data_IF_816370195610
#
_entry.id   IF_816370195610
#
_cell.length_a   1.000
_cell.length_b   1.000
_cell.length_c   1.000
_cell.angle_alpha   90.00
_cell.angle_beta   90.00
_cell.angle_gamma   90.00
#
_symmetry.space_group_name_H-M   'P 1'
#
loop_
_entity.id
_entity.type
_entity.pdbx_description
1 polymer ?
#
# COMPACT_ATOMS: atom_id res chain seq x y z
N UNK A 1 12.26 14.88 12.27
CA UNK A 1 11.44 14.66 11.44
C UNK A 1 10.82 13.27 12.46
N UNK A 2 9.88 12.49 12.33
CA UNK A 2 9.21 11.36 12.86
C UNK A 2 9.73 10.64 12.46
N UNK A 3 9.93 9.73 13.37
CA UNK A 3 10.57 8.27 13.06
C UNK A 3 9.34 7.41 12.42
N UNK A 4 10.19 6.15 11.64
CA UNK A 4 9.63 5.11 11.54
C UNK A 4 9.32 4.13 12.03
N UNK A 5 8.06 3.65 12.28
CA UNK A 5 7.46 2.42 13.08
C UNK A 5 7.50 1.13 12.55
N UNK A 6 8.27 0.22 12.94
CA UNK A 6 8.69 -0.82 12.23
C UNK A 6 7.86 -2.12 12.56
N UNK A 7 7.65 -3.26 11.88
CA UNK A 7 6.97 -4.06 12.47
C UNK A 7 7.30 -4.99 13.98
N UNK A 8 8.23 -4.79 14.26
CA UNK A 8 9.45 -4.64 15.12
C UNK A 8 8.44 -4.32 16.43
N UNK A 9 8.48 -3.11 16.34
CA UNK A 9 8.06 -2.29 17.57
C UNK A 9 6.58 -2.51 17.82
N UNK A 10 5.73 -3.34 17.40
CA UNK A 10 4.53 -3.50 17.02
C UNK A 10 3.82 -4.02 18.06
N UNK A 11 2.97 -4.75 18.18
CA UNK A 11 2.15 -5.74 19.44
C UNK A 11 0.52 -6.42 18.16
N UNK A 12 0.99 -7.69 18.80
CA UNK A 12 -0.09 -8.82 18.20
C UNK A 12 0.87 -9.41 17.21
N UNK A 13 0.28 -10.46 16.51
CA UNK A 13 0.81 -11.07 15.00
C UNK A 13 0.80 -9.82 14.23
N UNK A 14 1.74 -10.61 13.12
CA UNK A 14 2.40 -9.57 11.61
C UNK A 14 1.44 -10.54 11.10
N UNK A 15 0.51 -9.53 10.37
CA UNK A 15 -0.49 -9.69 9.26
C UNK A 15 0.04 -9.85 7.99
N UNK A 16 0.24 -10.36 7.01
CA UNK A 16 0.38 -9.98 5.61
C UNK A 16 -0.99 -9.97 4.69
N UNK A 17 -1.18 -9.16 3.96
CA UNK A 17 -2.00 -9.02 3.20
C UNK A 17 -1.91 -8.46 1.53
N UNK A 18 -2.55 -9.73 0.42
CA UNK A 18 -2.09 -9.25 -0.71
C UNK A 18 -3.92 -8.97 -1.34
N UNK A 19 -3.38 -7.98 -2.11
CA UNK A 19 -4.96 -7.11 -3.01
C UNK A 19 -4.27 -7.37 -4.06
N UNK A 20 -4.47 -7.88 -5.06
CA UNK A 20 -4.32 -7.81 -6.90
C UNK A 20 -5.13 -8.02 -7.71
N UNK A 21 -4.77 -7.12 -8.61
CA UNK A 21 -5.98 -7.82 -10.55
C UNK A 21 -4.94 -7.46 -11.32
N UNK A 22 -5.64 -8.38 -12.37
CA UNK A 22 -5.12 -7.95 -13.36
C UNK A 22 -5.55 -7.48 -14.34
N UNK A 23 -5.02 -6.46 -14.92
CA UNK A 23 -5.63 -5.30 -15.72
C UNK A 23 -6.19 -5.52 -17.20
N UNK A 24 -7.47 -5.22 -17.64
CA UNK A 24 -7.78 -5.30 -18.50
C UNK A 24 -7.14 -4.55 -19.79
N UNK A 25 -7.16 -5.11 -20.89
CA UNK A 25 -6.38 -4.25 -22.27
C UNK A 25 -5.63 -3.08 -21.53
N UNK A 26 -4.77 -2.97 -20.45
CA UNK A 26 -3.70 -2.41 -20.29
C UNK A 26 -2.48 -2.31 -21.50
N UNK A 27 -2.44 -1.15 -21.96
CA UNK A 27 -1.24 -0.78 -23.11
C UNK A 27 -0.20 -0.06 -22.24
N UNK A 28 0.00 -0.43 -21.35
CA UNK A 28 0.43 0.50 -20.33
C UNK A 28 2.00 -0.61 -19.60
N UNK A 29 3.58 0.04 -19.73
CA UNK A 29 4.25 -1.78 -19.15
C UNK A 29 4.29 -1.28 -17.44
N UNK A 30 4.96 -1.98 -16.84
CA UNK A 30 4.38 -2.11 -15.42
C UNK A 30 5.01 -1.05 -15.07
N UNK A 31 6.18 -0.66 -15.40
CA UNK A 31 6.90 0.68 -14.96
C UNK A 31 6.07 2.03 -15.04
N UNK A 32 5.38 1.97 -16.19
CA UNK A 32 4.55 3.10 -16.45
C UNK A 32 3.35 3.19 -15.14
N UNK A 33 2.45 1.74 -15.42
CA UNK A 33 1.67 1.87 -14.09
C UNK A 33 2.40 2.43 -12.49
N UNK A 34 3.44 2.14 -12.61
CA UNK A 34 4.18 2.22 -11.33
C UNK A 34 4.20 4.25 -11.05
N UNK A 35 5.08 4.19 -12.00
CA UNK A 35 4.94 5.93 -12.68
C UNK A 35 3.23 7.12 -12.32
N UNK A 36 2.49 6.18 -12.85
CA UNK A 36 1.04 6.91 -12.76
C UNK A 36 0.59 6.62 -11.54
N UNK A 37 0.76 5.18 -10.53
CA UNK A 37 0.33 5.81 -9.06
C UNK A 37 1.16 6.51 -8.28
N UNK A 38 2.69 6.94 -8.71
CA UNK A 38 3.57 7.46 -7.54
C UNK A 38 3.07 9.25 -8.20
N UNK A 39 2.16 9.49 -9.24
CA UNK A 39 1.98 10.86 -9.71
C UNK A 39 0.92 11.16 -9.16
N UNK A 40 -0.12 10.19 -8.63
CA UNK A 40 -1.44 10.25 -8.66
C UNK A 40 -1.76 9.32 -7.34
N UNK A 41 -1.14 8.85 -6.38
CA UNK A 41 -1.25 8.16 -5.37
C UNK A 41 -2.39 8.58 -4.67
N UNK A 42 -3.38 9.18 -3.95
CA UNK A 42 -3.93 10.22 -3.40
C UNK A 42 -5.00 10.59 -3.68
N UNK A 43 -5.40 10.29 -5.41
CA UNK A 43 -6.96 10.40 -6.32
C UNK A 43 -7.10 8.77 -6.42
N UNK A 44 -6.20 7.77 -5.67
CA UNK A 44 -6.93 6.11 -6.16
C UNK A 44 -7.18 5.70 -4.78
N UNK A 45 -7.19 6.30 -3.57
CA UNK A 45 -7.50 6.43 -2.89
C UNK A 45 -9.32 7.18 -2.46
N UNK A 46 -10.27 5.66 -1.91
CA UNK A 46 -11.38 5.80 -1.18
C UNK A 46 -11.35 6.63 -0.22
N UNK A 47 -12.12 8.46 -0.72
CA UNK A 47 -12.26 9.59 0.02
C UNK A 47 -12.76 9.23 1.49
N UNK A 48 -13.54 8.39 1.21
CA UNK A 48 -14.87 8.26 2.62
C UNK A 48 -14.14 7.76 3.56
N UNK A 49 -13.11 6.84 3.04
CA UNK A 49 -12.21 5.54 4.20
C UNK A 49 -10.84 5.85 4.62
N UNK A 50 -10.17 7.16 3.31
CA UNK A 50 -9.06 7.55 3.76
C UNK A 50 -8.64 8.22 2.82
N UNK A 51 -7.96 9.46 2.98
CA UNK A 51 -7.43 10.69 2.69
C UNK A 51 -5.94 10.49 2.36
N UNK A 52 -5.27 10.49 1.45
CA UNK A 52 -3.74 10.95 1.52
C UNK A 52 -3.36 12.82 1.10
N UNK A 53 -2.50 12.93 2.32
CA UNK A 53 -2.33 14.54 1.41
C UNK A 53 -0.90 14.44 1.88
N UNK A 54 0.00 14.96 0.04
CA UNK A 54 1.05 15.08 0.03
C UNK A 54 1.70 16.44 0.30
N UNK A 55 3.20 16.49 1.09
CA UNK A 55 3.50 17.84 1.43
C UNK A 55 4.01 18.28 0.54
N UNK A 56 4.24 19.83 -0.02
CA UNK A 56 5.07 20.88 -0.75
C UNK A 56 4.61 19.86 -1.68
N UNK A 57 6.01 20.07 -3.24
CA UNK A 57 5.45 20.06 -4.61
C UNK A 57 5.58 18.91 -4.86
N UNK A 58 5.40 17.55 -4.08
CA UNK A 58 5.00 16.74 -4.86
C UNK A 58 4.06 15.64 -5.60
N UNK A 59 2.73 16.73 -5.58
CA UNK A 59 1.47 16.63 -6.19
C UNK A 59 1.94 17.16 -7.75
N UNK A 60 3.48 17.30 -8.04
CA UNK A 60 3.77 18.00 -9.62
C UNK A 60 4.53 16.85 -10.35
N UNK A 61 5.59 16.49 -8.93
CA UNK A 61 6.49 15.34 -9.40
C UNK A 61 6.61 13.94 -9.15
N UNK A 62 5.55 13.74 -8.62
CA UNK A 62 5.12 12.51 -7.70
C UNK A 62 5.79 11.84 -6.71
N UNK A 63 5.37 10.90 -5.72
CA UNK A 63 6.07 10.40 -5.01
C UNK A 63 7.46 9.70 -5.03
N UNK A 64 8.34 10.47 -4.11
CA UNK A 64 9.53 9.72 -4.43
C UNK A 64 10.27 9.24 -3.04
N UNK A 65 11.52 8.95 -2.68
CA UNK A 65 11.60 8.27 -1.41
C UNK A 65 12.25 9.57 -0.40
N UNK A 66 11.69 9.05 0.74
CA UNK A 66 11.81 10.34 1.48
C UNK A 66 10.53 11.16 2.06
N UNK A 67 9.35 11.20 1.12
CA UNK A 67 8.45 11.62 0.61
C UNK A 67 7.51 11.21 1.86
N UNK A 68 7.33 12.09 2.60
CA UNK A 68 5.72 11.98 3.57
C UNK A 68 4.54 12.56 3.22
N UNK A 69 2.89 11.77 3.63
CA UNK A 69 2.05 12.20 2.83
C UNK A 69 1.56 11.65 4.18
N UNK A 70 0.55 13.08 4.71
CA UNK A 70 -0.62 12.80 6.21
C UNK A 70 -1.60 12.14 5.20
N UNK A 71 -1.82 11.25 6.14
CA UNK A 71 -3.15 10.36 6.17
C UNK A 71 -4.23 10.48 7.30
N UNK A 72 -5.54 10.53 6.84
CA UNK A 72 -6.61 10.95 7.63
C UNK A 72 -7.52 9.49 7.35
N UNK A 73 -7.13 8.59 8.60
CA UNK A 73 -8.69 7.37 8.41
C UNK A 73 -9.86 7.92 8.94
N UNK A 74 -10.49 7.08 8.48
CA UNK A 74 -11.61 7.61 8.74
C UNK A 74 -11.90 6.09 10.07
N UNK A 75 -12.18 6.76 11.71
CA UNK A 75 -12.33 6.40 12.82
C UNK A 75 -11.11 6.00 13.43
N UNK A 76 -9.85 5.97 12.76
CA UNK A 76 -8.74 6.02 13.40
C UNK A 76 -7.97 7.78 13.47
N UNK A 77 -8.66 8.56 12.97
CA UNK A 77 -7.89 10.00 12.92
C UNK A 77 -6.35 9.85 12.01
N UNK A 78 -6.11 11.22 12.29
CA UNK A 78 -4.73 11.46 11.20
C UNK A 78 -3.22 10.88 11.81
N UNK A 79 -2.98 10.48 11.00
CA UNK A 79 -0.94 9.82 10.82
C UNK A 79 -0.24 10.42 9.66
N UNK A 80 0.85 9.47 9.56
CA UNK A 80 1.70 9.95 8.52
C UNK A 80 2.05 8.61 7.94
N UNK A 81 2.73 8.20 6.63
CA UNK A 81 3.35 7.45 6.17
C UNK A 81 4.64 8.42 5.60
N UNK A 82 5.59 7.64 5.19
CA UNK A 82 6.88 7.68 4.67
C UNK A 82 7.09 6.82 3.15
N UNK A 83 7.55 7.42 1.93
CA UNK A 83 8.19 6.44 1.05
C UNK A 83 9.43 6.52 1.41
N UNK A 84 9.43 4.92 1.47
CA UNK A 84 11.03 4.28 1.99
C UNK A 84 11.83 3.54 1.15
N UNK A 85 11.17 2.71 -0.09
CA UNK A 85 11.56 2.76 -1.26
C UNK A 85 10.67 2.89 -2.46
N UNK A 86 11.01 3.54 -3.61
CA UNK A 86 10.68 3.42 -5.15
C UNK A 86 11.83 3.30 -6.11
N UNK A 87 11.59 2.06 -6.68
CA UNK A 87 11.90 1.53 -8.23
C UNK A 87 11.55 1.47 -9.47
N UNK A 88 11.64 1.32 -10.41
CA UNK A 88 10.58 1.36 -11.89
C UNK A 88 9.01 0.77 -11.79
N UNK A 89 9.25 -0.64 -11.00
CA UNK A 89 8.13 -1.54 -10.64
C UNK A 89 7.66 -1.16 -9.34
N UNK A 90 7.99 -0.62 -8.36
CA UNK A 90 7.82 -1.00 -7.37
C UNK A 90 7.40 0.68 -6.20
N UNK A 91 6.84 0.82 -5.48
CA UNK A 91 6.45 1.89 -4.26
C UNK A 91 6.35 1.21 -2.69
N UNK A 92 6.75 1.86 -1.84
CA UNK A 92 6.69 1.39 -0.42
C UNK A 92 6.68 2.30 0.41
N UNK A 93 5.43 2.30 1.17
CA UNK A 93 5.40 3.42 2.46
C UNK A 93 5.49 2.68 3.77
N UNK A 94 6.22 2.93 4.59
CA UNK A 94 6.49 3.03 5.86
C UNK A 94 5.96 3.78 6.75
N UNK A 95 4.88 3.33 7.83
CA UNK A 95 4.03 3.87 9.33
C UNK A 95 5.05 4.61 9.59
N UNK A 96 4.98 5.83 10.05
CA UNK A 96 5.37 6.88 10.66
C UNK A 96 4.75 6.60 12.12
N UNK A 97 5.70 7.12 13.58
CA UNK A 97 5.06 7.63 15.09
C UNK A 97 3.84 7.88 15.01
N UNK A 98 2.72 7.48 15.79
CA UNK A 98 1.51 8.19 15.66
C UNK A 98 0.66 7.09 14.49
N UNK A 99 1.01 6.47 13.84
CA UNK A 99 -0.16 5.50 12.77
C UNK A 99 -0.37 3.86 14.03
N UNK A 100 -1.94 3.99 13.22
CA UNK A 100 -2.62 2.96 14.21
C UNK A 100 -1.44 1.30 13.69
N UNK A 101 -1.10 1.40 12.57
CA UNK A 101 -0.16 0.11 12.56
C UNK A 101 1.43 0.55 12.35
N UNK A 102 2.08 -0.94 12.49
CA UNK A 102 3.69 -0.52 12.49
C UNK A 102 3.87 -1.54 11.07
N UNK A 103 4.61 -1.05 10.77
CA UNK A 103 4.86 -1.36 9.25
C UNK A 103 4.81 -1.05 8.03
N UNK A 104 4.96 -1.68 6.99
CA UNK A 104 5.28 -1.29 5.18
C UNK A 104 3.98 -1.55 4.57
N UNK A 105 3.74 -1.30 3.55
CA UNK A 105 2.63 -1.58 2.48
C UNK A 105 3.69 -1.30 1.08
N UNK A 106 3.85 -2.00 -0.08
CA UNK A 106 4.12 -2.05 -0.85
C UNK A 106 3.16 -2.13 -2.03
N UNK A 107 3.71 -1.16 -3.12
CA UNK A 107 2.89 -1.26 -4.19
C UNK A 107 3.08 -1.45 -5.64
N UNK A 108 3.37 -2.58 -6.47
CA UNK A 108 4.15 -2.88 -7.62
C UNK A 108 3.33 -3.32 -8.18
N UNK A 109 4.17 -3.62 -9.98
CA UNK A 109 3.11 -4.06 -10.97
C UNK A 109 4.52 -5.02 -11.57
N UNK A 110 3.91 -5.57 -12.50
CA UNK A 110 4.75 -6.77 -12.76
C UNK A 110 3.78 -7.71 -14.30
N UNK A 111 4.61 -8.00 -15.06
CA UNK A 111 3.58 -9.25 -16.21
C UNK A 111 3.13 -10.52 -15.28
N UNK A 112 1.91 -10.84 -15.99
CA UNK A 112 1.74 -11.89 -15.41
C UNK A 112 2.01 -13.32 -17.12
N UNK A 113 1.88 -14.20 -16.76
CA UNK A 113 2.21 -15.41 -17.99
C UNK A 113 2.26 -15.08 -19.18
N UNK A 114 0.97 -14.64 -19.30
CA UNK A 114 -0.24 -14.18 -20.50
C UNK A 114 0.42 -12.91 -21.21
N UNK A 115 1.51 -12.35 -20.60
CA UNK A 115 1.45 -11.16 -20.75
C UNK A 115 0.57 -9.73 -20.59
N UNK A 116 -0.10 -10.20 -19.74
CA UNK A 116 -1.18 -9.14 -18.68
C UNK A 116 -0.38 -8.47 -17.91
N UNK A 117 -0.54 -7.05 -17.24
CA UNK A 117 -0.10 -6.57 -16.19
C UNK A 117 -1.10 -6.87 -15.27
N UNK A 118 -0.38 -7.33 -13.99
CA UNK A 118 -0.82 -7.04 -12.68
C UNK A 118 -0.68 -6.22 -12.05
N UNK A 119 -1.54 -5.04 -11.15
CA UNK A 119 -1.27 -4.48 -10.22
C UNK A 119 -1.39 -5.03 -9.08
N UNK A 120 -0.27 -4.87 -7.94
CA UNK A 120 -0.54 -5.52 -6.78
C UNK A 120 0.01 -4.71 -5.70
N UNK A 121 -0.84 -4.62 -4.37
CA UNK A 121 -0.78 -4.45 -3.27
C UNK A 121 -0.28 -5.32 -2.28
N UNK A 122 0.81 -5.63 -1.63
CA UNK A 122 1.31 -6.12 -0.26
C UNK A 122 1.14 -4.70 0.94
N UNK A 123 0.56 -5.23 2.40
CA UNK A 123 1.24 -4.89 2.98
C UNK A 123 1.48 -5.73 4.17
N UNK A 124 2.13 -5.48 5.64
CA UNK A 124 3.06 -6.24 6.14
C UNK A 124 3.05 -5.41 7.32
N UNK A 125 2.35 -5.56 8.54
CA UNK A 125 2.17 -5.09 9.36
C UNK A 125 1.49 -5.13 11.03
N UNK A 126 1.75 -4.77 11.96
CA UNK A 126 0.89 -5.00 13.17
C UNK A 126 0.29 -3.90 13.75
N UNK A 127 -0.42 -4.34 14.55
CA UNK A 127 -1.04 -3.06 15.82
C UNK A 127 0.40 -2.05 15.81
N UNK A 128 0.00 -0.86 16.40
CA UNK A 128 1.30 0.17 16.29
C UNK A 128 1.44 -0.24 18.11
N UNK A 129 0.07 -0.23 18.83
CA UNK A 129 -0.08 -0.04 20.37
C UNK A 129 -1.25 -1.04 20.65
N UNK A 130 -1.29 -2.17 21.68
CA UNK A 130 -2.41 -3.06 22.68
C UNK A 130 -3.74 -2.30 21.99
N UNK A 131 -3.79 -0.51 22.32
CA UNK A 131 -5.12 -0.22 22.27
C UNK A 131 -5.57 -0.19 20.45
N UNK A 132 -4.67 0.28 19.53
CA UNK A 132 -4.51 0.10 18.35
C UNK A 132 -5.25 -1.73 17.83
N UNK A 133 -4.63 -2.70 18.69
CA UNK A 133 -4.83 -3.77 18.13
C UNK A 133 -6.18 -4.40 18.80
N UNK A 134 -7.10 -3.80 20.27
CA UNK A 134 -8.44 -3.87 20.22
C UNK A 134 -9.21 -2.92 19.34
N UNK A 135 -8.80 -1.72 18.95
CA UNK A 135 -9.66 -1.19 17.79
C UNK A 135 -9.84 -1.59 16.37
N UNK A 136 -8.67 -2.74 16.26
CA UNK A 136 -8.75 -3.39 14.48
C UNK A 136 -9.43 -4.15 14.58
N UNK A 137 -9.61 -5.01 15.29
CA UNK A 137 -10.84 -6.45 15.56
C UNK A 137 -11.64 -6.63 15.11
N UNK A 138 -12.14 -4.97 15.71
CA UNK A 138 -13.66 -4.57 15.60
C UNK A 138 -14.30 -3.72 14.26
N UNK A 139 -13.36 -3.04 13.62
CA UNK A 139 -13.46 -2.55 12.48
C UNK A 139 -12.44 -2.21 11.20
N UNK A 140 -11.62 -2.44 11.69
CA UNK A 140 -10.02 -2.40 10.94
C UNK A 140 -9.84 -3.26 10.03
N UNK A 141 -10.14 -4.16 9.89
CA UNK A 141 -10.38 -5.41 8.80
C UNK A 141 -10.83 -5.21 7.59
N UNK A 142 -12.14 -4.85 8.04
CA UNK A 142 -12.91 -5.07 7.10
C UNK A 142 -13.12 -3.57 5.96
N UNK A 143 -12.74 -2.21 6.80
CA UNK A 143 -12.21 -0.78 6.28
C UNK A 143 -10.28 -1.11 5.32
N UNK A 144 -10.11 -1.76 5.82
CA UNK A 144 -8.65 -2.01 5.10
C UNK A 144 -9.17 -2.82 3.70
N UNK A 145 -9.32 -3.55 3.51
CA UNK A 145 -10.15 -4.45 2.64
C UNK A 145 -10.38 -3.80 1.59
N UNK A 146 -11.14 -2.96 1.86
CA UNK A 146 -12.49 -2.04 0.96
C UNK A 146 -11.27 -1.12 0.25
N UNK A 147 -10.43 -0.34 1.38
CA UNK A 147 -9.64 0.88 1.24
C UNK A 147 -8.80 0.19 -0.60
N UNK A 148 -7.99 -1.14 -0.21
CA UNK A 148 -7.33 -1.40 -0.80
C UNK A 148 -7.73 -2.17 -2.16
N UNK A 149 -8.82 -3.02 -2.06
CA UNK A 149 -9.27 -3.31 -2.74
C UNK A 149 -10.11 -2.55 -3.88
N UNK A 150 -10.68 -1.06 -3.42
CA UNK A 150 -10.96 -0.66 -4.09
C UNK A 150 -9.92 0.90 -4.81
N UNK A 151 -8.76 0.74 -4.22
CA UNK A 151 -7.70 1.37 -4.72
C UNK A 151 -7.39 0.69 -5.84
N UNK A 152 -6.96 -0.61 -6.10
CA UNK A 152 -6.93 -1.86 -6.81
C UNK A 152 -7.70 -1.18 -8.37
N UNK A 153 -8.19 -1.26 -7.99
CA UNK A 153 -9.79 -1.13 -8.65
C UNK A 153 -9.73 0.43 -9.83
N UNK A 154 -9.64 1.30 -9.34
CA UNK A 154 -9.34 2.41 -9.49
C UNK A 154 -8.03 2.66 -10.08
N UNK A 155 -6.95 2.21 -10.10
CA UNK A 155 -6.03 2.00 -10.97
C UNK A 155 -5.79 1.25 -11.75
N UNK A 156 -6.79 0.10 -11.98
CA UNK A 156 -7.39 -0.69 -13.48
C UNK A 156 -7.80 0.19 -13.84
N UNK A 157 -9.05 0.59 -13.58
CA UNK A 157 -9.90 1.84 -14.45
C UNK A 157 -8.65 2.84 -15.24
N UNK A 158 -7.83 3.32 -13.79
CA UNK A 158 -7.22 4.32 -14.94
C UNK A 158 -6.04 3.80 -15.99
N UNK A 159 -5.29 2.58 -15.90
CA UNK A 159 -4.78 2.24 -16.60
C UNK A 159 -4.83 1.22 -17.36
N UNK A 160 -6.31 1.06 -17.34
CA UNK A 160 -6.59 0.27 -18.49
C UNK A 160 -8.61 -0.02 -18.35
N UNK A 161 -8.84 -1.07 -18.73
CA UNK A 161 -10.68 -0.92 -18.75
C UNK A 161 -10.64 -1.32 -17.66
N UNK A 162 -10.37 -1.62 -16.53
CA UNK A 162 -10.40 -2.27 -14.76
C UNK A 162 -9.88 -3.28 -14.91
N UNK A 163 -10.21 -3.88 -13.66
CA UNK A 163 -9.78 -5.45 -13.59
C UNK A 163 -10.35 -6.54 -14.12
N UNK A 164 -9.65 -7.54 -15.21
CA UNK A 164 -10.20 -8.58 -16.21
C UNK A 164 -10.83 -9.62 -15.49
N UNK A 165 -11.51 -9.64 -14.30
CA UNK A 165 -12.04 -10.40 -13.47
C UNK A 165 -12.64 -9.15 -11.90
N UNK A 166 -11.72 -10.17 -11.08
CA UNK A 166 -12.07 -9.12 -9.71
C UNK A 166 -10.88 -8.58 -9.08
N UNK A 167 -10.88 -8.31 -8.05
CA UNK A 167 -10.04 -7.78 -7.17
C UNK A 167 -9.96 -9.00 -6.15
N UNK A 168 -8.61 -9.55 -5.80
CA UNK A 168 -8.35 -10.70 -5.18
C UNK A 168 -7.93 -10.35 -3.87
N UNK A 169 -8.48 -10.79 -2.92
CA UNK A 169 -7.68 -10.72 -1.47
C UNK A 169 -6.68 -11.44 -0.71
N UNK A 170 -5.81 -11.79 -0.43
CA UNK A 170 -5.33 -13.13 0.07
C UNK A 170 -4.52 -12.53 1.79
N UNK A 171 -5.03 -13.06 2.83
CA UNK A 171 -4.19 -12.74 4.07
C UNK A 171 -3.76 -13.91 4.72
N UNK A 172 -2.38 -13.91 5.26
CA UNK A 172 -1.37 -14.72 6.05
C UNK A 172 -1.30 -14.45 7.22
N UNK A 173 -1.11 -14.57 8.05
CA UNK A 173 -0.56 -14.53 9.79
C UNK A 173 0.52 -15.06 9.73
N UNK A 174 1.93 -14.69 9.65
CA UNK A 174 3.43 -15.33 10.23
C UNK A 174 3.62 -14.90 11.78
N UNK A 175 3.57 -16.45 11.87
CA UNK A 175 3.71 -16.65 13.52
C UNK A 175 5.04 -16.43 14.35
N UNK A 176 6.30 -16.61 12.82
CA UNK A 176 7.33 -16.91 13.41
C UNK A 176 8.50 -16.18 12.51
N UNK A 177 8.35 -15.41 11.69
CA UNK A 177 9.08 -14.75 11.12
C UNK A 177 9.63 -13.38 11.73
N UNK A 178 10.73 -12.87 11.60
CA UNK A 178 11.63 -11.92 12.44
C UNK A 178 11.06 -10.80 11.42
N UNK A 179 10.56 -10.10 11.84
CA UNK A 179 9.86 -8.80 10.87
C UNK A 179 11.03 -8.32 9.90
N UNK A 180 11.15 -8.40 8.98
CA UNK A 180 12.45 -8.15 7.80
C UNK A 180 11.95 -6.51 7.98
N UNK A 181 13.51 -6.02 8.98
CA UNK A 181 13.34 -4.66 8.95
C UNK A 181 14.21 -4.22 8.16
N UNK A 182 14.35 -4.38 6.41
CA UNK A 182 14.60 -4.11 5.36
C UNK A 182 13.75 -2.92 5.48
N UNK A 183 14.25 -1.51 4.85
CA UNK A 183 13.07 -0.81 4.39
C UNK A 183 13.16 -1.10 2.32
N UNK A 184 13.44 -2.17 2.19
CA UNK A 184 13.14 -2.75 0.81
C UNK A 184 11.75 -3.07 0.65
N UNK A 185 11.64 -3.32 -0.64
CA UNK A 185 9.62 -3.95 -0.89
C UNK A 185 9.99 -5.10 -0.61
N UNK A 186 8.59 -5.40 -0.05
CA UNK A 186 8.03 -6.74 0.75
C UNK A 186 8.05 -7.86 -0.24
N UNK A 187 7.98 -7.37 -1.89
CA UNK A 187 8.43 -8.74 -2.95
C UNK A 187 8.69 -7.94 -4.22
N UNK A 188 9.96 -8.78 -4.58
CA UNK A 188 10.28 -8.64 -5.96
C UNK A 188 9.56 -8.36 -7.15
N UNK A 189 8.95 -7.23 -7.69
CA UNK A 189 8.21 -7.34 -9.13
C UNK A 189 9.35 -7.48 -9.93
N UNK A 190 8.50 -8.35 -10.87
CA UNK A 190 9.46 -9.34 -12.05
C UNK A 190 9.40 -7.88 -13.05
N UNK A 191 10.48 -7.18 -13.54
CA UNK A 191 10.40 -5.93 -14.49
C UNK A 191 9.50 -6.75 -15.61
N UNK A 192 9.81 -5.14 -16.68
CA UNK A 192 9.37 -5.56 -18.00
C UNK A 192 9.26 -6.25 -18.81
#
# INVERSE_FOLDING_TARGET
MTDIVRATEGVGQLIQRDYWAIIDDSRLRPSEVIGEVAARFWEFAPEDLVTFSPAGDVGRRGLQVGDELEVDIRLAGRCAVRVVHRDACSLTLATLEGHPEAGRITFGAYRHQDGRVIFHIRSRARASTASCLAGYRVVGESMQTTTWTDFVERVAVAVGRGAADYVFEESQQDQDVEADDDDGPTFIARGD
#
